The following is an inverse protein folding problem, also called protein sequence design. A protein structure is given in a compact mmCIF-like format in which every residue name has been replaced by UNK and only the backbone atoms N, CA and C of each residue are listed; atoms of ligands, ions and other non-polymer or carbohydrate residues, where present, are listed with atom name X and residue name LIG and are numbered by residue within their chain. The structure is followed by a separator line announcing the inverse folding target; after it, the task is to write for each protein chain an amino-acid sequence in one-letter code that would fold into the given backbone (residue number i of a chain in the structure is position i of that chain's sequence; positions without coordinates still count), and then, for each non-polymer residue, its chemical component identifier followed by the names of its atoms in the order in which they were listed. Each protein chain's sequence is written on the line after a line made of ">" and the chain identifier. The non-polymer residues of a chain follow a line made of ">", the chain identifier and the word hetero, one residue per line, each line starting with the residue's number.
data_IF_593262139028
#
_entry.id   IF_593262139028
#
_cell.length_a   1.000
_cell.length_b   1.000
_cell.length_c   1.000
_cell.angle_alpha   90.00
_cell.angle_beta   90.00
_cell.angle_gamma   90.00
#
_symmetry.space_group_name_H-M   'P 1'
#
loop_
_entity.id
_entity.type
_entity.pdbx_description
1 polymer ?
#
# COMPACT_ATOMS: atom_id res chain seq x y z
N UNK A 1 5.88 -20.56 -22.54
CA UNK A 1 7.10 -20.11 -22.38
C UNK A 1 7.46 -19.99 -20.71
N UNK A 2 8.21 -20.58 -19.85
CA UNK A 2 8.24 -21.37 -18.43
C UNK A 2 8.12 -19.99 -17.52
N UNK A 3 7.24 -20.36 -16.46
CA UNK A 3 7.10 -19.61 -15.19
C UNK A 3 8.60 -19.77 -14.54
N UNK A 4 9.29 -20.51 -14.87
CA UNK A 4 11.19 -20.05 -14.20
C UNK A 4 11.52 -19.37 -14.76
N UNK A 5 11.47 -18.69 -15.83
CA UNK A 5 12.29 -17.40 -16.23
C UNK A 5 11.89 -16.40 -14.85
N UNK A 6 10.64 -16.21 -14.60
CA UNK A 6 10.32 -14.90 -13.60
C UNK A 6 11.11 -15.35 -12.19
N UNK A 7 11.71 -16.07 -11.97
CA UNK A 7 12.64 -16.38 -10.62
C UNK A 7 13.76 -15.44 -10.67
N UNK A 8 14.48 -15.45 -11.64
CA UNK A 8 15.99 -14.69 -11.71
C UNK A 8 15.93 -13.33 -12.00
N UNK A 9 14.75 -12.21 -11.78
CA UNK A 9 14.65 -11.20 -11.51
C UNK A 9 14.48 -10.46 -10.04
N UNK A 10 15.38 -9.49 -9.30
CA UNK A 10 14.31 -9.00 -8.47
C UNK A 10 13.41 -8.05 -9.12
N UNK A 11 11.88 -8.04 -8.46
CA UNK A 11 11.38 -6.98 -8.62
C UNK A 11 11.86 -5.82 -7.68
N UNK A 12 11.97 -4.67 -8.88
CA UNK A 12 12.01 -3.48 -7.62
C UNK A 12 11.22 -2.41 -8.43
N UNK A 13 10.09 -1.10 -7.75
CA UNK A 13 9.90 0.02 -7.89
C UNK A 13 10.68 0.53 -7.68
N UNK A 14 11.38 1.55 -8.24
CA UNK A 14 11.52 3.27 -7.43
C UNK A 14 10.79 4.33 -6.98
N UNK A 15 10.84 4.44 -6.15
CA UNK A 15 9.49 5.53 -5.14
C UNK A 15 9.78 6.55 -5.94
N UNK A 16 8.75 7.19 -6.44
CA UNK A 16 8.51 8.59 -7.01
C UNK A 16 7.26 9.32 -5.64
N UNK A 17 8.09 10.62 -5.38
CA UNK A 17 6.74 11.33 -4.90
C UNK A 17 6.67 10.57 -3.68
N UNK A 18 5.96 10.88 -2.66
CA UNK A 18 5.19 10.97 -1.37
C UNK A 18 4.86 8.69 -1.00
N UNK A 19 4.81 8.35 -1.99
CA UNK A 19 4.01 7.10 -2.52
C UNK A 19 4.68 5.88 -1.84
N UNK A 20 5.61 6.07 -0.17
CA UNK A 20 6.49 5.37 0.23
C UNK A 20 5.56 3.82 -0.05
N UNK A 21 4.38 3.54 1.20
CA UNK A 21 3.52 2.84 1.07
C UNK A 21 3.61 1.88 0.00
N UNK A 22 3.44 2.23 -1.17
CA UNK A 22 3.16 1.56 -2.27
C UNK A 22 4.12 0.78 -2.97
N UNK A 23 5.14 1.45 -2.39
CA UNK A 23 6.66 0.94 -3.37
C UNK A 23 7.11 0.17 -2.55
N UNK A 24 6.81 0.35 -0.94
CA UNK A 24 7.57 -0.27 -0.03
C UNK A 24 6.90 -1.55 -0.12
N UNK A 25 5.47 -2.13 0.19
CA UNK A 25 4.59 -3.39 -0.10
C UNK A 25 4.77 -4.17 -1.47
N UNK A 26 5.34 -3.29 -2.61
CA UNK A 26 4.99 -4.07 -4.28
C UNK A 26 6.59 -4.98 -4.05
N UNK A 27 8.00 -4.50 -3.74
CA UNK A 27 8.84 -4.10 -3.42
C UNK A 27 8.82 -5.70 -2.05
N UNK A 28 8.43 -5.69 -1.49
CA UNK A 28 8.09 -6.78 -0.71
C UNK A 28 7.55 -8.30 -0.66
N UNK A 29 6.58 -7.59 -1.74
CA UNK A 29 5.75 -8.52 -2.05
C UNK A 29 6.23 -9.24 -3.65
N UNK A 30 7.71 -8.74 -4.29
CA UNK A 30 8.10 -8.75 -5.24
C UNK A 30 7.45 -8.82 -6.55
N UNK A 31 6.48 -7.76 -6.70
CA UNK A 31 5.05 -7.10 -7.60
C UNK A 31 4.44 -5.97 -7.43
N UNK A 32 3.79 -5.75 -8.33
CA UNK A 32 2.36 -4.94 -8.25
C UNK A 32 1.88 -4.98 -8.13
N UNK A 33 1.87 -4.95 -6.57
CA UNK A 33 0.42 -5.73 -6.05
C UNK A 33 -0.51 -4.59 -5.57
N UNK A 34 -0.03 -3.42 -5.36
CA UNK A 34 -0.75 -1.93 -4.88
C UNK A 34 -0.26 -0.89 -5.32
N UNK A 35 -1.43 0.21 -5.22
CA UNK A 35 -1.17 1.26 -5.67
C UNK A 35 -2.00 2.23 -5.00
N UNK A 36 -1.26 3.54 -4.95
CA UNK A 36 -1.94 4.91 -4.04
C UNK A 36 -3.40 4.76 -4.06
N UNK A 37 -4.46 4.20 -5.16
CA UNK A 37 -5.84 4.29 -5.10
C UNK A 37 -5.97 3.28 -3.93
N UNK A 38 -5.56 2.18 -4.34
CA UNK A 38 -5.86 1.03 -3.14
C UNK A 38 -5.52 0.91 -1.88
N UNK A 39 -4.42 1.30 -1.41
CA UNK A 39 -3.97 2.24 -0.05
C UNK A 39 -4.90 3.09 0.40
N UNK A 40 -5.17 3.74 -0.73
CA UNK A 40 -6.18 5.24 0.16
C UNK A 40 -7.72 4.32 0.26
N UNK A 41 -8.12 3.62 -0.22
CA UNK A 41 -9.32 2.53 -0.34
C UNK A 41 -9.03 1.69 1.55
N UNK A 42 -7.76 1.90 1.59
CA UNK A 42 -7.35 0.11 3.10
C UNK A 42 -7.31 1.32 3.91
N UNK A 43 -6.73 2.22 3.65
CA UNK A 43 -6.87 3.33 4.97
C UNK A 43 -8.04 3.99 5.24
N UNK A 44 -8.85 4.14 4.07
CA UNK A 44 -10.59 4.81 4.61
C UNK A 44 -11.58 3.54 5.50
N UNK A 45 -10.99 2.54 5.05
CA UNK A 45 -11.51 1.46 6.16
C UNK A 45 -10.73 1.16 7.23
N UNK A 46 -9.40 1.34 7.29
CA UNK A 46 -9.29 1.50 8.83
C UNK A 46 -9.48 2.45 10.02
N UNK A 47 -9.86 3.86 9.13
CA UNK A 47 -10.54 4.83 9.50
C UNK A 47 -11.76 4.79 10.12
N UNK A 48 -12.54 4.12 9.20
CA UNK A 48 -13.72 3.59 10.26
C UNK A 48 -14.12 2.79 11.16
N UNK A 49 -13.23 2.04 10.90
CA UNK A 49 -13.01 0.46 11.93
C UNK A 49 -12.47 1.66 13.72
N UNK A 50 -11.38 2.12 12.97
CA UNK A 50 -11.31 2.93 14.21
C UNK A 50 -12.38 3.94 14.94
N UNK A 51 -12.69 4.60 14.11
CA UNK A 51 -14.48 5.57 14.28
C UNK A 51 -15.38 4.39 15.43
N UNK A 52 -15.48 3.52 14.53
CA UNK A 52 -15.98 2.54 15.34
C UNK A 52 -16.18 1.94 16.19
N UNK A 53 -14.58 2.06 16.87
CA UNK A 53 -14.12 1.74 18.05
C UNK A 53 -14.00 2.71 19.02
N UNK A 54 -13.34 3.63 18.90
CA UNK A 54 -13.12 4.88 19.35
C UNK A 54 -14.00 6.23 19.73
N UNK A 55 -14.72 5.97 18.65
CA UNK A 55 -16.01 7.33 18.43
C UNK A 55 -15.35 8.50 18.04
N UNK A 56 -15.98 9.95 18.55
CA UNK A 56 -14.92 10.93 18.41
C UNK A 56 -13.53 11.26 19.23
N UNK A 57 -12.85 10.07 19.46
CA UNK A 57 -11.39 9.97 20.13
C UNK A 57 -10.57 9.72 19.01
N UNK A 58 -11.11 8.90 18.26
CA UNK A 58 -10.81 9.16 16.71
C UNK A 58 -10.00 10.42 15.92
N UNK A 59 -8.75 10.68 15.71
CA UNK A 59 -8.14 11.88 15.14
C UNK A 59 -8.52 11.17 13.63
N UNK A 60 -8.50 12.56 12.83
CA UNK A 60 -8.75 12.32 11.44
C UNK A 60 -7.56 11.85 10.69
N UNK A 61 -7.07 10.86 10.00
CA UNK A 61 -6.19 10.51 9.44
C UNK A 61 -5.92 11.02 7.90
N UNK A 62 -4.56 11.71 8.01
CA UNK A 62 -4.58 11.99 6.11
C UNK A 62 -4.15 10.94 5.56
N UNK A 63 -4.19 10.66 4.16
CA UNK A 63 -3.39 10.06 3.07
C UNK A 63 -2.49 10.96 2.65
N UNK A 64 -0.90 10.05 3.16
CA UNK A 64 0.63 10.85 2.17
C UNK A 64 0.22 11.10 0.78
N UNK A 65 -0.53 11.93 -0.07
CA UNK A 65 -0.39 11.79 -1.46
C UNK A 65 0.57 12.65 -2.08
#
# INVERSE_FOLDING_TARGET
>A
MNEIEQLTGIYHETQEGSLCAQHALNNLLQREYFSAVSLADIARVLDEQERSVLGHRSGESENMD
#
